data_IF_551928605637
#
_entry.id   IF_551928605637
#
_cell.length_a   1.000
_cell.length_b   1.000
_cell.length_c   1.000
_cell.angle_alpha   90.00
_cell.angle_beta   90.00
_cell.angle_gamma   90.00
#
_symmetry.space_group_name_H-M   'P 1'
#
loop_
_entity.id
_entity.type
_entity.pdbx_description
1 polymer ?
#
# COMPACT_ATOMS: atom_id res chain seq x y z
N UNK A 1 -7.67 14.31 38.91
CA UNK A 1 -8.47 14.46 38.13
C UNK A 1 -8.83 13.06 37.28
N UNK A 2 -10.04 12.44 37.48
CA UNK A 2 -9.84 11.47 37.26
C UNK A 2 -10.59 11.15 35.54
N UNK A 3 -9.58 11.23 34.77
CA UNK A 3 -9.87 10.69 33.39
C UNK A 3 -10.99 9.74 33.34
N UNK A 4 -12.12 10.19 32.95
CA UNK A 4 -13.41 9.59 32.59
C UNK A 4 -13.34 8.99 31.28
N UNK A 5 -12.74 7.54 31.03
CA UNK A 5 -12.72 6.75 29.72
C UNK A 5 -14.30 7.29 29.39
N UNK A 6 -14.26 7.62 28.10
CA UNK A 6 -16.28 7.31 27.54
C UNK A 6 -16.09 5.92 27.30
N UNK A 7 -17.38 5.47 27.74
CA UNK A 7 -17.45 4.28 27.46
C UNK A 7 -18.09 3.62 25.68
N UNK A 8 -16.29 3.27 25.24
CA UNK A 8 -16.20 2.91 23.75
C UNK A 8 -18.23 2.12 23.34
N UNK A 9 -18.09 2.11 22.15
CA UNK A 9 -19.66 1.24 22.18
C UNK A 9 -19.17 0.08 21.64
N UNK A 10 -19.86 -1.21 22.16
CA UNK A 10 -19.53 -2.00 22.46
C UNK A 10 -19.62 -3.05 20.95
N UNK A 11 -19.40 -4.14 20.45
CA UNK A 11 -19.71 -4.99 19.43
C UNK A 11 -21.33 -5.06 19.59
N UNK A 12 -21.85 -5.04 20.41
CA UNK A 12 -23.51 -5.61 20.02
C UNK A 12 -24.05 -4.41 20.13
N UNK A 13 -23.78 -3.12 20.45
CA UNK A 13 -24.47 -1.75 19.76
C UNK A 13 -23.91 -1.78 18.55
N UNK A 14 -23.02 -1.77 17.50
CA UNK A 14 -22.74 -1.74 16.54
C UNK A 14 -23.03 -3.01 15.71
N UNK A 15 -23.62 -3.94 15.94
CA UNK A 15 -24.31 -4.98 15.16
C UNK A 15 -26.09 -4.73 15.46
N UNK A 16 -26.39 -4.35 16.80
CA UNK A 16 -27.47 -4.01 16.61
C UNK A 16 -27.80 -2.47 15.64
N UNK A 17 -26.63 -1.47 15.00
CA UNK A 17 -27.08 -0.23 14.70
C UNK A 17 -26.91 -1.02 13.16
N UNK A 18 -26.52 -2.04 12.61
CA UNK A 18 -26.33 -2.55 11.37
C UNK A 18 -27.56 -3.63 11.21
N UNK A 19 -28.00 -4.16 12.07
CA UNK A 19 -29.43 -4.56 11.63
C UNK A 19 -30.56 -3.83 12.00
N UNK A 20 -30.45 -2.97 12.25
CA UNK A 20 -31.85 -1.35 12.07
C UNK A 20 -31.41 -1.13 10.79
N UNK A 21 -30.29 -0.90 10.60
CA UNK A 21 -30.05 -0.42 8.57
C UNK A 21 -30.55 -0.86 7.84
N UNK A 22 -29.83 -2.52 7.64
CA UNK A 22 -30.07 -3.82 6.92
C UNK A 22 -31.51 -3.76 6.80
N UNK A 23 -32.35 -3.64 8.03
CA UNK A 23 -33.37 -3.62 8.39
C UNK A 23 -34.74 -3.07 7.26
N UNK A 24 -34.24 -1.30 7.77
CA UNK A 24 -34.61 -0.52 6.74
C UNK A 24 -34.70 -0.71 5.11
N UNK A 25 -33.24 -1.40 4.60
CA UNK A 25 -33.17 -1.31 3.30
C UNK A 25 -33.82 -2.21 2.91
N UNK A 26 -34.16 -3.42 3.77
CA UNK A 26 -34.67 -4.74 2.81
C UNK A 26 -36.33 -4.37 3.18
N UNK A 27 -36.95 -3.03 3.47
CA UNK A 27 -38.25 -2.80 3.56
C UNK A 27 -38.40 -1.87 2.24
N UNK A 28 -37.50 -0.98 2.01
CA UNK A 28 -37.52 -0.22 0.66
C UNK A 28 -37.94 -0.62 -0.17
N UNK A 29 -38.86 0.50 -1.26
CA UNK A 29 -39.48 -0.20 -2.37
C UNK A 29 -39.02 0.80 -3.11
N UNK A 30 -39.37 0.26 -4.57
CA UNK A 30 -39.02 1.33 -6.09
C UNK A 30 -40.57 1.11 -6.73
N UNK A 31 -40.75 2.18 -7.63
CA UNK A 31 -41.46 1.47 -8.38
C UNK A 31 -41.25 1.13 -9.84
N UNK A 32 -41.86 0.38 -10.26
CA UNK A 32 -40.82 -0.73 -11.41
C UNK A 32 -41.97 -0.23 -12.62
N UNK A 33 -40.98 -0.27 -13.73
CA UNK A 33 -41.21 0.14 -14.87
C UNK A 33 -43.16 0.09 -15.49
N UNK A 34 -43.75 -0.93 -15.16
CA UNK A 34 -44.75 -1.34 -15.28
C UNK A 34 -46.00 -0.89 -14.09
N UNK A 35 -45.16 0.04 -13.28
CA UNK A 35 -46.03 1.20 -11.91
C UNK A 35 -46.62 0.34 -11.00
N UNK A 36 -46.03 -0.77 -10.61
CA UNK A 36 -45.95 -1.53 -9.25
C UNK A 36 -45.02 -1.32 -8.70
N UNK A 37 -45.29 -1.76 -7.00
CA UNK A 37 -44.52 -1.19 -5.83
C UNK A 37 -43.47 -2.47 -6.01
N UNK A 38 -42.11 -2.34 -6.13
CA UNK A 38 -41.71 -3.64 -5.60
C UNK A 38 -40.86 -3.55 -5.00
N UNK A 39 -40.07 -4.66 -3.90
CA UNK A 39 -38.99 -4.44 -3.06
C UNK A 39 -37.67 -4.83 -4.15
N UNK A 40 -36.74 -3.92 -3.36
CA UNK A 40 -35.11 -4.31 -4.16
C UNK A 40 -34.99 -5.99 -3.66
N UNK A 41 -33.89 -6.57 -4.32
CA UNK A 41 -33.74 -7.62 -4.11
C UNK A 41 -32.54 -7.42 -3.34
N UNK A 42 -32.85 -7.94 -1.88
CA UNK A 42 -31.67 -8.23 -0.36
C UNK A 42 -30.59 -8.87 -0.37
N UNK A 43 -30.83 -10.14 -1.18
CA UNK A 43 -30.38 -11.35 -1.45
C UNK A 43 -28.76 -10.53 -2.58
N UNK A 44 -29.49 -9.26 -3.87
CA UNK A 44 -28.85 -8.55 -4.91
C UNK A 44 -27.48 -7.49 -3.67
N UNK A 45 -28.17 -6.90 -2.77
CA UNK A 45 -27.79 -5.86 -1.80
C UNK A 45 -26.78 -6.70 -0.78
N UNK A 46 -26.41 -8.17 -0.40
CA UNK A 46 -25.98 -8.34 0.23
C UNK A 46 -25.24 -9.17 -0.26
N UNK A 47 -25.20 -9.32 -1.38
CA UNK A 47 -23.50 -9.95 -2.37
C UNK A 47 -22.92 -9.03 -3.11
N UNK A 48 -23.76 -7.93 -3.07
CA UNK A 48 -22.80 -6.49 -3.29
C UNK A 48 -21.86 -5.91 -2.08
N UNK A 49 -22.79 -5.87 -0.87
CA UNK A 49 -21.79 -5.26 0.53
C UNK A 49 -20.52 -6.52 0.65
N UNK A 50 -20.87 -7.83 0.79
CA UNK A 50 -19.48 -8.61 1.05
C UNK A 50 -18.37 -8.44 -0.05
N UNK A 51 -19.11 -8.38 -1.50
CA UNK A 51 -18.22 -8.19 -2.51
C UNK A 51 -17.16 -6.57 -2.55
N UNK A 52 -17.79 -5.56 -1.58
CA UNK A 52 -17.17 -4.49 -1.72
C UNK A 52 -16.48 -4.78 -0.42
N UNK A 53 -17.06 -4.96 0.59
CA UNK A 53 -16.11 -5.11 1.63
C UNK A 53 -14.86 -6.28 1.58
N UNK A 54 -14.98 -6.95 1.06
CA UNK A 54 -13.61 -7.65 0.07
C UNK A 54 -12.37 -7.23 -0.27
N UNK A 55 -13.13 -6.30 -1.58
CA UNK A 55 -12.44 -5.41 -2.59
C UNK A 55 -11.50 -4.45 -1.64
N UNK A 56 -12.56 -3.95 -0.60
CA UNK A 56 -11.66 -2.99 0.22
C UNK A 56 -10.78 -3.15 1.06
N UNK A 57 -10.46 -5.10 1.64
CA UNK A 57 -9.65 -5.21 2.29
C UNK A 57 -8.89 -6.02 1.07
N UNK A 58 -8.89 -5.88 -0.01
CA UNK A 58 -8.07 -6.23 -1.28
C UNK A 58 -8.01 -8.00 -1.60
N UNK A 59 -8.73 -8.32 -0.33
CA UNK A 59 -9.17 -10.05 -1.01
C UNK A 59 -10.54 -10.96 0.21
N UNK A 60 -10.92 -12.10 -0.30
CA UNK A 60 -11.32 -12.53 0.34
C UNK A 60 -11.29 -13.11 1.74
N UNK A 61 -10.14 -13.71 1.78
CA UNK A 61 -9.05 -14.13 2.40
C UNK A 61 -8.57 -13.09 3.60
N UNK A 62 -8.14 -12.22 3.56
CA UNK A 62 -8.23 -10.35 4.20
C UNK A 62 -9.60 -10.61 4.95
N UNK A 63 -10.89 -10.21 4.27
CA UNK A 63 -12.48 -10.40 4.98
C UNK A 63 -12.31 -11.89 6.02
N UNK A 64 -11.68 -12.82 5.65
CA UNK A 64 -12.04 -13.80 6.58
C UNK A 64 -11.01 -14.38 7.47
N UNK A 65 -9.57 -14.02 7.50
CA UNK A 65 -9.11 -13.90 8.34
C UNK A 65 -9.34 -14.27 10.06
N UNK A 66 -9.76 -13.59 10.59
CA UNK A 66 -10.58 -13.72 12.15
C UNK A 66 -10.44 -15.35 12.28
N UNK A 67 -11.67 -16.15 11.03
CA UNK A 67 -11.93 -17.63 10.94
C UNK A 67 -11.50 -18.07 9.88
N UNK A 68 -10.97 -18.82 9.21
CA UNK A 68 -11.21 -18.79 7.67
C UNK A 68 -11.74 -20.20 7.43
N UNK A 69 -11.53 -21.20 8.29
CA UNK A 69 -12.13 -22.48 7.98
C UNK A 69 -13.54 -22.51 8.89
N UNK A 70 -14.01 -21.83 8.84
CA UNK A 70 -15.58 -21.70 9.22
C UNK A 70 -17.07 -22.33 7.98
N UNK A 71 -17.93 -22.54 8.36
CA UNK A 71 -18.48 -22.43 7.68
C UNK A 71 -19.17 -21.66 6.77
N UNK A 72 -19.15 -20.36 7.91
CA UNK A 72 -19.73 -19.25 7.24
C UNK A 72 -18.89 -18.51 6.26
N UNK A 73 -17.43 -18.27 6.60
CA UNK A 73 -16.61 -18.39 5.94
C UNK A 73 -16.72 -18.95 4.30
N UNK A 74 -17.64 -20.04 4.11
CA UNK A 74 -16.97 -21.05 2.78
C UNK A 74 -18.21 -20.11 2.00
N UNK A 75 -19.35 -19.91 2.73
CA UNK A 75 -20.77 -18.99 2.39
C UNK A 75 -20.46 -17.87 1.70
N UNK A 76 -19.26 -17.31 2.63
CA UNK A 76 -18.78 -15.74 1.89
C UNK A 76 -17.75 -15.83 0.99
N UNK A 77 -17.02 -16.81 0.39
CA UNK A 77 -16.03 -17.18 -0.39
C UNK A 77 -17.41 -18.05 -1.64
N UNK A 78 -18.04 -18.10 -1.75
CA UNK A 78 -19.26 -18.57 -2.70
C UNK A 78 -19.90 -17.70 -3.03
N UNK A 79 -20.45 -16.31 -2.27
CA UNK A 79 -20.63 -15.06 -2.39
C UNK A 79 -20.11 -14.50 -3.30
N UNK A 80 -18.92 -14.38 -2.75
CA UNK A 80 -17.76 -13.24 -3.67
C UNK A 80 -17.36 -14.22 -4.80
N UNK A 81 -17.22 -14.89 -5.25
CA UNK A 81 -16.40 -15.94 -6.24
C UNK A 81 -17.87 -15.65 -7.17
N UNK A 82 -18.73 -16.02 -6.79
CA UNK A 82 -20.23 -15.58 -7.52
C UNK A 82 -20.09 -14.63 -8.48
N UNK A 83 -19.71 -13.36 -7.49
CA UNK A 83 -20.40 -11.95 -8.14
C UNK A 83 -19.23 -11.44 -8.94
N UNK A 84 -17.93 -12.04 -8.59
CA UNK A 84 -16.93 -11.55 -9.42
C UNK A 84 -15.38 -12.01 -9.68
N UNK A 85 -14.96 -12.77 -10.73
CA UNK A 85 -13.65 -13.05 -10.75
C UNK A 85 -12.80 -13.02 -9.69
N UNK A 86 -12.02 -13.49 -9.53
CA UNK A 86 -11.07 -12.74 -7.94
C UNK A 86 -9.66 -11.93 -8.50
N UNK A 87 -9.25 -11.71 -9.90
CA UNK A 87 -8.87 -10.80 -10.71
C UNK A 87 -9.34 -9.43 -11.28
N UNK A 88 -10.84 -9.64 -10.81
CA UNK A 88 -11.54 -8.30 -10.74
C UNK A 88 -12.13 -7.36 -9.82
N UNK A 89 -12.04 -8.60 -8.86
CA UNK A 89 -12.81 -7.47 -7.42
C UNK A 89 -12.47 -6.41 -6.93
N UNK A 90 -10.87 -5.80 -7.59
CA UNK A 90 -10.83 -4.41 -7.01
C UNK A 90 -11.51 -3.21 -7.80
N UNK A 91 -12.41 -3.80 -8.64
CA UNK A 91 -13.52 -3.12 -9.33
C UNK A 91 -14.88 -2.83 -9.01
N UNK A 92 -14.82 -3.25 -7.60
CA UNK A 92 -16.26 -3.36 -6.60
C UNK A 92 -15.68 -2.37 -5.46
N UNK A 93 -14.48 -1.89 -5.45
CA UNK A 93 -13.76 -0.79 -4.41
C UNK A 93 -14.24 -0.15 -4.07
N UNK A 94 -14.56 0.56 -3.19
CA UNK A 94 -14.97 1.92 -2.58
C UNK A 94 -13.97 2.92 -1.86
N UNK A 95 -12.76 2.41 -1.35
CA UNK A 95 -11.99 2.81 -0.81
C UNK A 95 -10.75 3.39 -1.85
N UNK A 96 -10.09 4.03 -1.20
CA UNK A 96 -8.04 4.03 -2.42
C UNK A 96 -7.93 3.07 -1.92
N UNK A 97 -6.70 2.38 -2.58
CA UNK A 97 -5.64 1.69 -2.52
C UNK A 97 -4.54 2.74 -2.15
N UNK A 98 -3.87 2.15 -0.71
CA UNK A 98 -3.09 2.74 -0.14
C UNK A 98 -1.59 2.28 -0.35
N UNK A 99 -0.64 2.54 -1.04
CA UNK A 99 0.69 2.40 -0.70
C UNK A 99 1.83 2.72 -0.11
N UNK A 100 2.44 2.13 0.59
CA UNK A 100 3.84 2.70 1.44
C UNK A 100 4.80 2.72 1.14
N UNK A 101 5.52 2.95 0.55
CA UNK A 101 6.78 2.65 -0.35
C UNK A 101 8.22 3.53 1.01
N UNK A 102 9.51 2.68 1.26
CA UNK A 102 10.18 3.27 1.54
C UNK A 102 10.84 3.05 0.88
N UNK A 103 11.52 4.37 -0.06
CA UNK A 103 12.77 4.22 -0.92
C UNK A 103 14.57 3.29 -0.82
N UNK A 104 14.43 3.81 0.64
CA UNK A 104 15.89 3.22 1.50
C UNK A 104 16.04 2.01 1.44
N UNK A 105 14.57 1.46 1.64
CA UNK A 105 14.88 -0.05 2.56
C UNK A 105 14.77 -0.84 1.05
N UNK A 106 14.71 -0.27 -0.33
CA UNK A 106 14.72 -0.97 -1.75
C UNK A 106 16.38 -1.32 -2.05
N UNK A 107 16.79 0.55 -1.72
CA UNK A 107 18.28 0.30 -2.04
C UNK A 107 18.88 -0.42 -0.99
N UNK A 108 18.46 -0.96 -0.04
CA UNK A 108 19.17 -1.48 1.24
C UNK A 108 19.07 -3.31 0.50
N UNK A 109 17.77 -3.46 0.46
CA UNK A 109 17.82 -4.70 -0.36
C UNK A 109 17.95 -5.40 -1.76
N UNK A 110 18.62 -4.01 -2.15
CA UNK A 110 19.28 -4.29 -3.40
C UNK A 110 20.64 -4.14 -3.42
N UNK A 111 21.77 -3.93 -2.50
CA UNK A 111 22.73 -3.95 -1.64
C UNK A 111 23.10 -2.46 -2.10
N UNK A 112 22.72 -1.37 -2.77
CA UNK A 112 23.02 -0.22 -3.01
C UNK A 112 23.43 0.39 -1.97
N UNK A 113 22.94 0.64 -1.07
CA UNK A 113 22.88 1.00 0.20
C UNK A 113 24.55 1.12 0.73
N UNK A 114 25.14 -0.41 0.66
CA UNK A 114 26.22 -0.83 0.86
C UNK A 114 27.32 -0.32 -0.22
N UNK A 115 26.72 -0.52 -1.39
CA UNK A 115 27.36 0.11 -2.23
C UNK A 115 28.29 2.05 -2.03
N UNK A 116 27.34 2.71 -1.50
CA UNK A 116 27.57 3.84 -1.14
C UNK A 116 28.47 4.15 0.01
N UNK A 117 27.62 3.38 0.86
CA UNK A 117 28.88 3.08 2.60
C UNK A 117 30.30 2.76 2.41
N UNK A 118 30.34 1.83 1.41
CA UNK A 118 31.91 1.45 0.83
C UNK A 118 32.22 2.72 0.04
N UNK A 119 31.96 3.57 -0.19
CA UNK A 119 32.19 4.45 -1.25
C UNK A 119 32.73 5.28 -0.44
N UNK A 120 31.79 5.82 0.14
CA UNK A 120 32.21 6.97 1.63
C UNK A 120 32.74 6.19 2.72
N UNK A 121 33.24 4.91 2.78
CA UNK A 121 34.28 4.86 3.63
C UNK A 121 35.62 4.70 3.01
N UNK A 122 36.07 4.60 1.38
CA UNK A 122 37.02 4.76 1.10
C UNK A 122 37.78 6.10 0.98
N UNK A 123 36.64 7.53 0.76
CA UNK A 123 36.90 8.38 1.27
C UNK A 123 37.22 8.78 2.24
N UNK A 124 36.87 8.15 3.28
CA UNK A 124 37.60 8.61 5.01
C UNK A 124 39.01 7.62 5.16
N UNK A 125 39.04 6.81 4.72
CA UNK A 125 40.31 5.83 4.09
C UNK A 125 41.65 6.70 3.98
N UNK A 126 41.13 7.60 2.94
CA UNK A 126 41.61 8.03 2.69
C UNK A 126 42.32 9.49 3.57
N UNK A 127 41.35 9.81 4.07
CA UNK A 127 42.37 11.26 5.76
C UNK A 127 43.58 10.35 6.34
N UNK A 128 43.09 8.87 6.96
CA UNK A 128 44.25 8.31 7.60
C UNK A 128 45.34 7.83 7.04
N UNK A 129 45.47 7.67 5.39
CA UNK A 129 46.25 7.48 4.80
C UNK A 129 47.49 8.47 4.48
N UNK A 130 47.21 9.92 5.23
CA UNK A 130 47.52 11.55 4.63
C UNK A 130 48.54 11.07 6.23
N UNK A 131 50.07 10.51 5.60
CA UNK A 131 51.05 10.33 6.88
C UNK A 131 52.16 11.53 6.61
N UNK A 132 51.39 12.76 7.18
CA UNK A 132 52.84 13.69 7.60
C UNK A 132 51.87 14.95 8.29
N UNK A 133 52.73 15.18 8.80
CA UNK A 133 52.21 17.14 10.19
C UNK A 133 51.99 17.97 9.07
N UNK A 134 52.43 17.75 7.89
CA UNK A 134 51.94 19.10 6.93
C UNK A 134 50.90 18.59 5.83
N UNK A 135 50.32 17.82 5.83
CA UNK A 135 48.83 17.21 5.22
C UNK A 135 47.99 18.27 5.26
N UNK A 136 47.34 18.90 4.01
CA UNK A 136 46.95 20.28 3.64
C UNK A 136 45.43 20.21 3.71
N UNK A 137 44.94 21.37 4.21
CA UNK A 137 43.12 21.51 4.09
C UNK A 137 42.54 21.62 2.75
N UNK A 138 43.19 21.89 1.98
CA UNK A 138 43.07 21.78 0.22
C UNK A 138 42.82 20.18 0.23
N UNK A 139 43.43 18.83 0.83
CA UNK A 139 43.20 17.65 0.23
C UNK A 139 41.84 17.04 1.64
N UNK A 140 41.84 17.96 2.73
CA UNK A 140 40.19 17.38 3.23
C UNK A 140 39.15 18.33 2.71
N UNK A 141 39.50 19.13 1.98
CA UNK A 141 38.37 19.84 1.28
C UNK A 141 37.94 19.67 -0.28
N UNK A 142 38.71 18.69 -0.78
CA UNK A 142 38.95 18.06 -1.87
C UNK A 142 37.98 16.48 -1.64
N UNK A 143 37.78 15.89 -0.19
CA UNK A 143 37.58 14.55 0.22
C UNK A 143 36.51 15.25 0.48
N UNK A 144 35.92 16.27 1.25
CA UNK A 144 34.81 16.57 1.71
C UNK A 144 33.60 16.60 0.51
N UNK A 145 34.39 17.52 -0.70
CA UNK A 145 34.11 17.56 -1.87
C UNK A 145 33.15 16.63 -2.51
N UNK A 146 33.65 15.60 -2.33
CA UNK A 146 33.73 14.21 -3.18
C UNK A 146 32.60 13.49 -2.56
N UNK A 147 32.47 13.23 -0.89
CA UNK A 147 31.46 13.10 0.03
C UNK A 147 29.94 13.50 -0.51
N UNK A 148 30.57 15.45 -0.60
CA UNK A 148 29.08 15.44 -0.54
C UNK A 148 28.52 15.19 -2.03
N UNK A 149 29.23 15.06 -3.13
CA UNK A 149 29.02 15.13 -4.41
C UNK A 149 28.28 13.51 -4.49
N UNK A 150 28.94 12.95 -3.36
CA UNK A 150 28.55 11.15 -3.32
C UNK A 150 27.13 11.00 -2.79
N UNK A 151 27.14 11.75 -1.76
CA UNK A 151 25.65 11.93 -0.96
C UNK A 151 24.11 12.69 -1.77
N UNK A 152 25.00 13.34 -2.75
CA UNK A 152 24.02 14.29 -3.37
C UNK A 152 23.45 13.06 -4.86
N UNK A 153 24.34 12.94 -5.01
CA UNK A 153 24.30 11.89 -5.87
C UNK A 153 22.85 10.51 -5.63
N UNK A 154 23.46 9.59 -4.29
CA UNK A 154 22.77 8.56 -3.72
C UNK A 154 21.12 9.13 -3.72
N UNK A 155 21.02 10.63 -3.25
CA UNK A 155 19.59 11.05 -2.53
C UNK A 155 19.14 11.39 -3.99
N UNK A 156 19.43 11.41 -5.22
CA UNK A 156 19.00 12.25 -6.60
C UNK A 156 18.58 10.57 -6.69
N UNK A 157 19.43 9.65 -7.14
CA UNK A 157 19.39 8.08 -7.43
C UNK A 157 17.70 7.51 -6.45
N UNK A 158 17.44 7.82 -5.76
CA UNK A 158 16.35 7.39 -4.66
C UNK A 158 15.11 7.95 -4.80
N UNK A 159 15.21 9.71 -4.98
CA UNK A 159 14.41 10.44 -5.75
C UNK A 159 13.79 9.97 -7.03
N UNK A 160 14.85 9.86 -7.54
CA UNK A 160 14.90 9.23 -9.01
C UNK A 160 13.73 7.91 -9.61
N UNK A 161 14.36 6.79 -8.20
CA UNK A 161 13.17 5.63 -7.96
C UNK A 161 12.17 5.64 -7.84
N UNK A 162 12.00 6.78 -6.83
CA UNK A 162 10.67 7.21 -6.53
C UNK A 162 9.61 7.56 -6.93
N UNK A 163 10.37 8.45 -8.24
CA UNK A 163 9.47 9.12 -9.40
C UNK A 163 9.12 7.95 -10.65
N UNK A 164 9.84 7.41 -11.10
CA UNK A 164 9.69 6.30 -11.89
C UNK A 164 9.26 4.55 -11.00
N UNK A 165 8.94 4.95 -9.84
CA UNK A 165 8.15 3.41 -9.25
C UNK A 165 6.22 4.28 -9.42
N UNK A 166 6.34 5.51 -8.55
CA UNK A 166 5.03 6.69 -9.21
C UNK A 166 4.45 6.33 -10.19
N UNK A 167 5.04 6.63 -11.52
CA UNK A 167 5.06 6.14 -12.48
C UNK A 167 3.98 5.13 -13.17
N UNK A 168 4.98 4.20 -13.01
CA UNK A 168 4.87 2.45 -13.31
C UNK A 168 3.82 2.51 -12.27
N UNK A 169 3.32 2.75 -11.43
CA UNK A 169 2.01 2.51 -10.59
C UNK A 169 0.87 2.98 -11.62
N UNK A 170 0.90 4.07 -12.25
CA UNK A 170 0.00 5.12 -12.54
C UNK A 170 -0.49 4.34 -13.97
N UNK A 171 0.80 3.69 -14.31
CA UNK A 171 0.83 2.66 -15.62
C UNK A 171 -0.50 1.79 -14.92
N UNK A 172 0.03 0.86 -14.35
CA UNK A 172 -0.53 -0.38 -13.59
C UNK A 172 -1.74 -0.69 -13.13
N UNK A 173 -2.60 1.01 -12.83
CA UNK A 173 -3.50 1.57 -12.36
C UNK A 173 -4.30 1.61 -13.59
N UNK A 174 -3.98 2.27 -14.52
CA UNK A 174 -4.72 2.26 -16.29
C UNK A 174 -4.36 0.98 -16.51
N UNK A 175 -3.93 -0.15 -16.64
CA UNK A 175 -4.26 -1.57 -17.51
C UNK A 175 -5.05 -2.06 -16.37
N UNK A 176 -5.27 -1.97 -15.04
CA UNK A 176 -5.89 -2.82 -14.25
C UNK A 176 -7.23 -2.30 -14.43
N UNK A 177 -6.99 -0.86 -15.01
CA UNK A 177 -9.01 -0.24 -14.83
C UNK A 177 -9.64 0.49 -13.54
N UNK A 178 -8.15 0.50 -12.62
CA UNK A 178 -9.00 1.27 -11.14
C UNK A 178 -9.96 2.30 -11.40
N UNK A 179 -10.67 2.17 -10.53
CA UNK A 179 -12.09 2.97 -10.58
C UNK A 179 -12.06 3.79 -8.98
N UNK A 180 -11.22 3.42 -8.50
CA UNK A 180 -10.32 4.11 -7.26
C UNK A 180 -9.46 5.03 -6.97
N UNK A 181 -9.42 5.97 -6.16
CA UNK A 181 -7.57 6.71 -6.18
C UNK A 181 -6.72 5.51 -5.95
N UNK A 182 -5.29 5.79 -6.57
CA UNK A 182 -4.42 4.69 -6.62
C UNK A 182 -3.51 5.60 -5.63
N UNK A 183 -2.87 5.59 -4.08
CA UNK A 183 -2.33 6.96 -3.25
C UNK A 183 -0.62 6.21 -2.94
N UNK A 184 -0.01 6.65 -3.02
CA UNK A 184 1.51 6.55 -3.22
C UNK A 184 1.86 7.35 -1.75
N UNK A 185 2.17 6.58 -0.59
CA UNK A 185 2.71 7.62 0.18
C UNK A 185 4.31 7.14 0.31
N UNK A 186 5.27 7.96 0.79
CA UNK A 186 6.69 7.91 0.65
C UNK A 186 6.97 8.31 2.48
N UNK A 187 7.25 6.68 2.70
CA UNK A 187 7.91 6.75 4.18
C UNK A 187 9.61 6.50 4.60
N UNK A 188 10.04 6.68 5.72
CA UNK A 188 11.36 6.31 6.06
C UNK A 188 11.30 5.39 7.06
N UNK A 189 12.14 4.52 7.36
CA UNK A 189 12.12 3.64 8.19
C UNK A 189 11.08 2.80 8.42
N UNK A 190 10.49 2.12 7.02
CA UNK A 190 9.07 1.76 7.50
C UNK A 190 9.19 0.33 8.20
N UNK A 191 8.42 0.52 9.21
CA UNK A 191 8.11 -0.94 10.16
C UNK A 191 7.25 -1.81 9.32
N UNK A 192 6.88 -2.37 8.54
CA UNK A 192 6.42 -3.46 8.17
C UNK A 192 4.79 -4.33 9.08
N UNK A 193 3.78 -2.73 9.25
CA UNK A 193 2.67 -3.08 10.04
C UNK A 193 1.94 -4.09 8.88
N UNK A 194 1.20 -5.36 9.82
CA UNK A 194 0.06 -6.18 9.38
C UNK A 194 -0.54 -5.49 7.97
N UNK A 195 -0.24 -5.31 6.62
CA UNK A 195 -1.18 -4.82 6.22
C UNK A 195 -2.24 -5.55 5.46
N UNK A 196 -3.62 -5.50 5.89
CA UNK A 196 -4.40 -6.25 5.56
C UNK A 196 -5.32 -5.98 3.85
N UNK A 197 -4.97 -4.83 3.64
CA UNK A 197 -5.00 -4.75 2.33
C UNK A 197 -3.84 -5.75 1.25
N UNK A 198 -4.68 -6.91 0.97
CA UNK A 198 -3.63 -7.89 0.45
C UNK A 198 -3.37 -7.33 -0.83
N UNK A 199 -4.27 -6.73 -1.16
CA UNK A 199 -3.86 -5.62 -3.12
C UNK A 199 -2.83 -4.68 -3.22
N UNK A 200 -2.54 -3.96 -2.07
CA UNK A 200 -1.72 -3.04 -1.84
C UNK A 200 -0.34 -3.54 -1.72
N UNK A 201 -0.25 -5.39 -1.38
CA UNK A 201 0.83 -5.62 -1.56
C UNK A 201 1.31 -6.28 -2.74
N UNK A 202 0.17 -6.90 -3.67
CA UNK A 202 0.33 -7.60 -4.52
C UNK A 202 0.59 -6.40 -6.08
N UNK A 203 -0.18 -5.50 -5.97
CA UNK A 203 0.27 -4.09 -6.28
C UNK A 203 1.40 -3.51 -6.21
N UNK A 204 2.07 -3.07 -5.02
CA UNK A 204 3.70 -3.04 -4.42
C UNK A 204 4.74 -3.89 -5.42
N UNK A 205 4.36 -5.71 -5.07
CA UNK A 205 5.08 -6.61 -5.94
C UNK A 205 5.43 -6.53 -7.34
N UNK A 206 4.11 -6.33 -8.01
CA UNK A 206 4.07 -5.90 -9.52
C UNK A 206 4.70 -4.72 -10.17
N UNK A 207 4.66 -3.43 -9.07
CA UNK A 207 4.85 -2.30 -9.52
C UNK A 207 6.22 -2.21 -9.37
N UNK A 208 7.13 -2.82 -8.19
CA UNK A 208 8.63 -2.94 -8.06
C UNK A 208 9.07 -3.95 -9.06
N UNK A 209 8.42 -4.88 -9.28
CA UNK A 209 9.22 -5.93 -10.62
C UNK A 209 9.53 -5.28 -12.01
N UNK A 210 8.32 -4.14 -12.26
CA UNK A 210 8.09 -3.90 -13.64
C UNK A 210 8.88 -1.87 -13.66
N UNK A 211 9.23 -1.75 -12.53
CA UNK A 211 10.06 -0.60 -12.15
C UNK A 211 11.49 -0.47 -12.44
N UNK A 212 12.20 0.00 -13.14
CA UNK A 212 13.73 -0.64 -13.31
C UNK A 212 14.43 -0.09 -12.01
N UNK A 213 15.33 -0.90 -12.25
CA UNK A 213 16.43 -0.79 -10.85
C UNK A 213 16.94 0.48 -10.98
N UNK A 214 17.27 1.12 -9.89
CA UNK A 214 17.78 2.56 -9.47
C UNK A 214 18.65 2.78 -10.56
N UNK A 215 20.17 1.76 -10.65
CA UNK A 215 21.29 2.03 -11.29
C UNK A 215 20.86 2.35 -12.74
N UNK A 216 19.90 2.00 -13.16
CA UNK A 216 19.49 1.99 -14.67
C UNK A 216 18.43 3.40 -15.58
N UNK A 217 17.93 3.99 -13.78
CA UNK A 217 17.25 5.34 -14.51
C UNK A 217 17.57 6.01 -15.22
N UNK A 218 19.14 6.48 -14.49
CA UNK A 218 19.95 7.79 -15.01
C UNK A 218 21.32 7.35 -16.13
N UNK A 219 21.04 6.10 -16.65
CA UNK A 219 21.86 5.15 -17.59
C UNK A 219 21.83 5.80 -19.17
#
# INVERSE_FOLDING_TARGET
MADQDEPGTTFKDDMDELARRMTAIARRTYESRDGHSERYDFGEILTRLVTTTAANLGSVDALLAGRPGSWEADFVRQIVASSVPEDQLHLYRTEPVRLILDPESVFEDLGLRALFDDADNQLSDGYDDGTGPEDDGANDDAIDQKRETLEAKYRADVDAYFTAYAEMLTVIASERAFTVPVELERVTNYRHEPDWDTLAQSLHDETRARTPAPGDINA
#
